data_IF_963815155912
#
_entry.id   IF_963815155912
#
_cell.length_a   1.000
_cell.length_b   1.000
_cell.length_c   1.000
_cell.angle_alpha   90.00
_cell.angle_beta   90.00
_cell.angle_gamma   90.00
#
_symmetry.space_group_name_H-M   'P 1'
#
loop_
_entity.id
_entity.type
_entity.pdbx_description
1 polymer ?
#
# COMPACT_ATOMS: atom_id res chain seq x y z
N UNK A 1 9.32 9.95 -7.34
CA UNK A 1 8.55 8.62 -8.41
C UNK A 1 7.21 8.52 -7.55
N UNK A 2 7.23 7.91 -6.56
CA UNK A 2 6.25 8.19 -5.80
C UNK A 2 5.02 8.87 -5.40
N UNK A 3 4.82 10.10 -5.91
CA UNK A 3 3.87 10.84 -6.03
C UNK A 3 3.33 10.76 -7.60
N UNK A 4 4.00 10.63 -8.61
CA UNK A 4 3.71 9.97 -10.17
C UNK A 4 2.67 8.78 -9.91
N UNK A 5 3.33 7.49 -8.92
CA UNK A 5 3.14 6.46 -8.58
C UNK A 5 1.35 6.39 -8.35
N UNK A 6 1.46 7.32 -7.09
CA UNK A 6 0.34 7.63 -6.70
C UNK A 6 -1.22 8.56 -7.51
N UNK A 7 -0.29 9.74 -8.07
CA UNK A 7 -1.01 10.48 -8.91
C UNK A 7 -1.75 9.53 -10.70
N UNK A 8 -1.14 8.75 -10.88
CA UNK A 8 -1.60 7.88 -11.70
C UNK A 8 -2.76 7.01 -11.41
N UNK A 9 -2.45 6.33 -9.93
CA UNK A 9 -3.46 5.38 -9.09
C UNK A 9 -4.86 6.20 -8.75
N UNK A 10 -4.73 7.12 -8.19
CA UNK A 10 -5.89 8.52 -8.31
C UNK A 10 -6.82 8.47 -10.16
N UNK A 11 -6.15 9.01 -10.51
CA UNK A 11 -6.36 9.20 -12.10
C UNK A 11 -7.32 7.92 -12.85
N UNK A 12 -6.55 6.89 -12.65
CA UNK A 12 -7.12 5.48 -13.01
C UNK A 12 -7.90 4.89 -12.52
N UNK A 13 -7.92 5.12 -11.52
CA UNK A 13 -8.93 3.64 -10.42
C UNK A 13 -10.49 3.66 -11.06
N UNK A 14 -10.98 5.01 -11.20
CA UNK A 14 -12.08 4.96 -11.82
C UNK A 14 -12.34 4.07 -13.19
N UNK A 15 -11.45 5.12 -14.10
CA UNK A 15 -11.86 4.58 -15.49
C UNK A 15 -11.22 3.15 -15.43
N UNK A 16 -10.14 2.97 -14.80
CA UNK A 16 -9.93 1.37 -15.05
C UNK A 16 -11.02 0.43 -14.57
N UNK A 17 -12.20 0.82 -13.11
CA UNK A 17 -12.86 0.50 -12.85
C UNK A 17 -14.42 0.03 -14.03
N UNK A 18 -14.34 1.18 -14.68
CA UNK A 18 -15.34 1.25 -15.55
C UNK A 18 -15.10 0.40 -16.91
N UNK A 19 -13.33 0.09 -17.05
CA UNK A 19 -13.14 -0.86 -18.07
C UNK A 19 -12.65 -2.37 -18.05
N UNK A 20 -13.45 -2.34 -16.71
CA UNK A 20 -12.94 -3.68 -16.08
C UNK A 20 -14.59 -4.51 -16.10
N UNK A 21 -15.26 -3.59 -16.03
CA UNK A 21 -16.70 -4.48 -16.24
C UNK A 21 -16.69 -4.71 -17.82
N UNK A 22 -16.02 -4.09 -18.59
CA UNK A 22 -16.49 -4.69 -20.40
C UNK A 22 -14.79 -5.34 -20.75
N UNK A 23 -14.09 -5.98 -19.83
CA UNK A 23 -13.26 -6.62 -20.53
C UNK A 23 -13.22 -8.13 -19.57
N UNK A 24 -12.68 -9.07 -20.02
CA UNK A 24 -12.11 -10.03 -19.25
C UNK A 24 -10.82 -10.22 -18.20
N UNK A 25 -11.58 -10.41 -16.60
CA UNK A 25 -10.55 -10.40 -15.74
C UNK A 25 -8.95 -10.87 -15.87
N UNK A 26 -8.99 -11.87 -16.71
CA UNK A 26 -7.85 -12.10 -17.25
C UNK A 26 -7.22 -11.69 -18.06
N UNK A 27 -7.46 -10.48 -18.81
CA UNK A 27 -6.76 -10.01 -19.70
C UNK A 27 -6.48 -8.46 -19.45
N UNK A 28 -7.01 -8.07 -18.16
CA UNK A 28 -6.86 -7.21 -17.42
C UNK A 28 -5.89 -7.14 -16.86
N UNK A 29 -5.57 -8.75 -15.92
CA UNK A 29 -4.34 -9.24 -14.99
C UNK A 29 -3.30 -9.56 -16.53
N UNK A 30 -3.61 -10.13 -17.51
CA UNK A 30 -2.15 -10.34 -18.79
C UNK A 30 -1.43 -8.96 -18.61
N UNK A 31 -2.78 -7.82 -19.13
CA UNK A 31 -2.25 -6.56 -19.38
C UNK A 31 -1.32 -6.11 -18.40
N UNK A 32 -2.24 -6.17 -17.19
CA UNK A 32 -0.91 -5.30 -16.08
C UNK A 32 0.48 -6.18 -15.74
N UNK A 33 0.37 -7.30 -15.55
CA UNK A 33 1.78 -7.91 -15.38
C UNK A 33 2.71 -7.52 -16.67
N UNK A 34 2.35 -7.54 -17.39
CA UNK A 34 2.79 -7.13 -18.67
C UNK A 34 3.60 -5.88 -18.63
N UNK A 35 2.76 -4.96 -18.53
CA UNK A 35 2.95 -3.41 -18.64
C UNK A 35 3.89 -3.33 -16.69
N UNK A 36 4.37 -4.28 -15.81
CA UNK A 36 5.07 -3.93 -14.68
C UNK A 36 6.01 -4.70 -15.68
N UNK A 37 5.89 -5.73 -16.41
CA UNK A 37 7.56 -6.47 -16.76
C UNK A 37 7.90 -5.19 -17.41
N UNK A 38 7.52 -5.08 -18.63
CA UNK A 38 7.61 -3.80 -19.02
C UNK A 38 8.59 -2.82 -18.65
N UNK A 39 7.70 -1.79 -17.59
CA UNK A 39 8.07 -1.29 -16.77
C UNK A 39 9.72 -1.55 -15.73
N UNK A 40 10.20 -2.96 -15.59
CA UNK A 40 11.74 -3.09 -15.24
C UNK A 40 12.39 -3.24 -16.42
N UNK A 41 11.90 -3.62 -17.14
CA UNK A 41 13.14 -3.44 -18.49
C UNK A 41 12.93 -1.91 -19.03
N UNK A 42 12.31 -0.92 -18.73
CA UNK A 42 12.55 0.74 -18.98
C UNK A 42 13.16 0.68 -17.88
N UNK A 43 13.10 0.84 -16.71
CA UNK A 43 14.07 0.63 -15.74
C UNK A 43 15.47 0.49 -15.68
N UNK A 44 15.57 -0.95 -16.12
CA UNK A 44 17.01 -1.49 -16.14
C UNK A 44 18.19 -0.56 -17.01
N UNK A 45 17.53 -0.14 -17.94
CA UNK A 45 18.10 1.30 -19.40
C UNK A 45 17.60 2.56 -18.66
N UNK A 46 16.98 2.79 -17.98
CA UNK A 46 16.95 4.07 -17.61
C UNK A 46 18.10 4.89 -16.77
N UNK A 47 18.57 6.18 -16.88
CA UNK A 47 19.63 7.15 -16.62
C UNK A 47 19.01 8.16 -16.38
N UNK A 48 17.92 8.66 -17.06
CA UNK A 48 17.46 10.09 -17.03
C UNK A 48 16.40 10.08 -16.36
N UNK A 49 15.56 11.09 -15.95
CA UNK A 49 14.54 11.28 -15.38
C UNK A 49 13.31 11.04 -16.26
N UNK A 50 13.48 10.76 -17.26
CA UNK A 50 11.92 10.90 -17.88
C UNK A 50 12.13 9.29 -18.03
N UNK A 51 13.29 8.91 -18.57
CA UNK A 51 13.44 7.12 -18.52
C UNK A 51 12.41 6.84 -16.89
N UNK A 52 12.86 7.05 -16.22
CA UNK A 52 11.94 6.65 -14.50
C UNK A 52 10.73 7.15 -14.93
N UNK A 53 10.46 8.35 -15.24
CA UNK A 53 8.70 8.77 -15.01
C UNK A 53 8.47 7.49 -16.43
N UNK A 54 8.39 7.35 -17.15
CA UNK A 54 7.71 6.41 -17.97
C UNK A 54 7.37 5.08 -17.46
N UNK A 55 9.08 4.64 -17.04
CA UNK A 55 8.99 3.16 -15.75
C UNK A 55 7.77 3.09 -15.14
N UNK A 56 8.14 4.07 -14.12
CA UNK A 56 6.86 4.21 -12.91
C UNK A 56 5.59 4.64 -13.57
N UNK A 57 5.30 4.92 -14.37
CA UNK A 57 4.15 4.99 -14.90
C UNK A 57 3.35 4.05 -15.52
N UNK A 58 3.99 3.12 -16.43
CA UNK A 58 3.64 1.92 -16.62
C UNK A 58 3.65 0.63 -15.54
N UNK A 59 4.70 1.17 -14.48
CA UNK A 59 4.10 0.08 -13.48
C UNK A 59 2.71 0.17 -12.60
N UNK A 60 2.21 1.82 -12.46
CA UNK A 60 1.57 2.29 -11.91
C UNK A 60 0.26 2.05 -12.60
N UNK A 61 -0.06 2.13 -13.80
CA UNK A 61 -1.27 1.58 -14.70
C UNK A 61 -0.85 0.41 -14.43
N UNK A 62 0.03 -0.93 -15.38
CA UNK A 62 -0.03 -2.13 -14.51
C UNK A 62 -0.72 -2.69 -13.53
N UNK A 63 -0.36 -1.60 -12.23
CA UNK A 63 -0.63 -2.20 -11.00
C UNK A 63 -2.39 -1.76 -10.72
N UNK A 64 -2.60 -0.70 -11.38
CA UNK A 64 -4.48 -0.30 -11.63
C UNK A 64 -5.27 -1.13 -11.87
N UNK A 65 -4.53 -1.63 -13.18
CA UNK A 65 -5.60 -2.45 -14.40
C UNK A 65 -5.71 -3.48 -13.36
N UNK A 66 -4.69 -4.80 -12.81
CA UNK A 66 -4.56 -5.45 -11.91
C UNK A 66 -5.63 -5.61 -10.50
N UNK A 67 -5.24 -5.02 -9.96
CA UNK A 67 -5.64 -4.98 -8.66
C UNK A 67 -7.18 -5.12 -8.32
N UNK A 68 -7.76 -4.37 -8.94
CA UNK A 68 -9.43 -4.74 -9.29
C UNK A 68 -9.85 -6.26 -9.68
N UNK A 69 -9.08 -6.52 -10.76
CA UNK A 69 -9.16 -7.94 -11.26
C UNK A 69 -8.87 -9.08 -10.60
N UNK A 70 -8.19 -9.41 -9.60
CA UNK A 70 -7.29 -9.98 -9.31
C UNK A 70 -8.16 -10.67 -7.94
N UNK A 71 -8.77 -10.04 -7.37
CA UNK A 71 -9.87 -10.39 -6.07
C UNK A 71 -11.13 -10.87 -6.83
N UNK A 72 -11.54 -10.44 -7.85
CA UNK A 72 -12.92 -10.64 -8.66
C UNK A 72 -12.62 -12.20 -8.99
N UNK A 73 -11.53 -12.26 -10.13
CA UNK A 73 -11.49 -13.13 -11.11
C UNK A 73 -11.41 -14.31 -9.74
N UNK A 74 -10.59 -14.30 -8.18
CA UNK A 74 -10.54 -15.38 -7.28
C UNK A 74 -12.16 -15.58 -6.56
N UNK A 75 -12.86 -14.78 -6.72
CA UNK A 75 -13.85 -14.92 -6.09
C UNK A 75 -15.08 -15.27 -6.89
N UNK A 76 -14.66 -15.05 -8.13
CA UNK A 76 -15.69 -15.37 -9.29
C UNK A 76 -15.48 -16.99 -9.31
N UNK A 77 -13.97 -17.36 -9.36
CA UNK A 77 -13.74 -18.92 -9.56
C UNK A 77 -13.64 -19.74 -8.94
N UNK A 78 -14.13 -18.98 -7.62
CA UNK A 78 -14.98 -20.21 -6.37
C UNK A 78 -16.01 -19.99 -6.36
N UNK A 79 -17.22 -19.29 -6.71
CA UNK A 79 -18.37 -19.03 -7.54
C UNK A 79 -18.90 -20.25 -7.82
N UNK A 80 -18.05 -20.20 -9.24
CA UNK A 80 -18.32 -21.31 -9.96
C UNK A 80 -17.76 -22.24 -9.66
N UNK A 81 -17.14 -22.73 -8.79
CA UNK A 81 -16.70 -24.26 -8.14
C UNK A 81 -17.68 -24.40 -6.76
N UNK A 82 -18.37 -23.34 -6.45
CA UNK A 82 -19.37 -23.68 -4.77
C UNK A 82 -18.70 -23.27 -4.42
N UNK A 83 -17.57 -23.28 -3.77
CA UNK A 83 -16.09 -22.47 -3.13
C UNK A 83 -16.36 -21.58 -2.04
N UNK A 84 -17.31 -20.78 -2.63
CA UNK A 84 -17.39 -19.33 -2.50
C UNK A 84 -16.88 -18.77 -0.82
N UNK A 85 -17.60 -19.65 0.12
CA UNK A 85 -17.33 -19.27 1.28
C UNK A 85 -15.58 -19.92 1.51
N UNK A 86 -15.06 -20.19 1.14
CA UNK A 86 -13.59 -20.48 0.92
C UNK A 86 -12.66 -19.28 0.99
N UNK A 87 -13.40 -18.27 0.10
CA UNK A 87 -12.49 -16.90 -1.03
C UNK A 87 -11.32 -16.49 0.97
N UNK A 88 -11.85 -16.15 2.20
CA UNK A 88 -10.72 -15.82 2.73
C UNK A 88 -9.82 -16.29 3.20
N UNK A 89 -9.63 -18.13 3.14
CA UNK A 89 -8.64 -18.85 3.56
C UNK A 89 -8.23 -18.90 1.95
N UNK A 90 -8.43 -18.85 0.79
CA UNK A 90 -7.52 -18.84 -0.08
C UNK A 90 -6.83 -17.49 -0.64
N UNK A 91 -7.75 -16.65 -0.26
CA UNK A 91 -6.70 -15.09 0.07
C UNK A 91 -5.63 -14.80 0.92
N UNK A 92 -6.02 -15.57 2.25
CA UNK A 92 -5.08 -15.62 3.20
C UNK A 92 -3.39 -15.95 2.53
N UNK A 93 -4.11 -17.65 2.19
CA UNK A 93 -3.05 -18.52 1.43
C UNK A 93 -1.92 -17.49 0.78
N UNK A 94 -2.64 -16.94 -0.63
CA UNK A 94 -2.07 -16.42 -1.70
C UNK A 94 -1.18 -15.08 -1.26
N UNK A 95 -1.74 -13.94 0.08
CA UNK A 95 -1.31 -13.12 0.96
C UNK A 95 0.33 -13.89 1.59
N UNK A 96 0.24 -14.88 2.41
CA UNK A 96 1.08 -15.86 2.84
C UNK A 96 2.37 -15.78 2.29
N UNK A 97 1.91 -16.92 1.02
CA UNK A 97 2.98 -16.82 -0.09
C UNK A 97 3.86 -15.56 -0.47
N UNK A 98 2.71 -14.63 -0.82
CA UNK A 98 3.50 -13.01 -1.06
C UNK A 98 4.24 -12.82 -0.25
N UNK A 99 4.14 -12.62 0.92
CA UNK A 99 4.69 -12.32 1.97
C UNK A 99 6.25 -13.55 2.01
N UNK A 100 5.97 -14.25 1.78
CA UNK A 100 7.45 -15.37 2.19
C UNK A 100 7.86 -14.86 1.08
N UNK A 101 7.38 -14.79 -0.36
CA UNK A 101 8.25 -14.18 -1.53
C UNK A 101 9.03 -13.16 -1.54
N UNK A 102 8.36 -11.97 -1.02
CA UNK A 102 8.79 -10.74 -0.61
C UNK A 102 10.13 -10.73 0.37
N UNK A 103 10.10 -11.84 1.50
CA UNK A 103 11.18 -11.88 2.47
C UNK A 103 12.17 -12.74 1.91
N UNK A 104 12.02 -13.61 0.89
CA UNK A 104 13.06 -14.24 0.17
C UNK A 104 13.82 -13.28 -0.77
N UNK A 105 12.73 -12.52 -1.00
CA UNK A 105 13.09 -11.90 -2.58
C UNK A 105 13.93 -10.64 -1.79
N UNK A 106 14.23 -10.31 -0.53
CA UNK A 106 14.66 -8.88 0.39
C UNK A 106 15.75 -9.47 1.08
N UNK A 107 16.02 -10.92 1.15
CA UNK A 107 17.20 -11.79 1.82
C UNK A 107 17.89 -12.05 0.70
N UNK A 108 17.66 -12.63 -0.75
CA UNK A 108 18.46 -12.76 -1.79
C UNK A 108 19.27 -11.62 -2.25
N UNK A 109 18.15 -10.19 -2.63
CA UNK A 109 18.59 -9.25 -2.91
C UNK A 109 19.70 -8.54 -2.38
N UNK A 110 19.60 -8.06 -0.90
CA UNK A 110 20.69 -7.65 -0.57
C UNK A 110 21.82 -8.66 -0.21
N UNK A 111 21.81 -10.16 -0.04
CA UNK A 111 23.24 -10.78 -0.21
C UNK A 111 23.55 -10.55 -2.01
N UNK A 112 22.87 -11.08 -2.70
CA UNK A 112 23.24 -10.64 -4.26
C UNK A 112 23.85 -9.47 -4.13
N UNK A 113 23.23 -8.10 -3.76
CA UNK A 113 23.87 -6.46 -3.60
C UNK A 113 25.30 -6.42 -2.99
N UNK A 114 26.04 -7.29 -2.39
CA UNK A 114 27.16 -7.30 -1.65
C UNK A 114 28.51 -7.74 -2.28
N UNK A 115 28.14 -8.60 -3.41
CA UNK A 115 28.84 -8.77 -4.60
C UNK A 115 28.73 -8.62 -5.81
N UNK A 116 27.08 -8.10 -6.13
CA UNK A 116 27.46 -7.87 -7.67
C UNK A 116 26.41 -6.38 -7.54
N UNK A 117 26.55 -6.03 -8.66
CA UNK A 117 25.79 -4.69 -9.07
C UNK A 117 24.37 -4.60 -9.20
N UNK A 118 23.99 -3.09 -8.07
CA UNK A 118 22.41 -3.54 -8.46
C UNK A 118 21.94 -3.65 -9.16
N UNK A 119 21.97 -3.71 -10.86
CA UNK A 119 21.04 -4.10 -11.49
C UNK A 119 20.69 -5.64 -11.93
N UNK A 120 21.64 -6.62 -11.09
CA UNK A 120 21.18 -8.06 -11.23
C UNK A 120 19.68 -8.15 -10.16
N UNK A 121 19.81 -7.17 -9.74
CA UNK A 121 18.16 -7.05 -8.63
C UNK A 121 17.20 -6.99 -9.73
N UNK A 122 17.27 -6.04 -10.83
CA UNK A 122 16.37 -6.01 -11.43
C UNK A 122 16.22 -6.91 -12.92
N UNK A 123 17.54 -7.22 -12.88
CA UNK A 123 17.23 -8.96 -14.15
C UNK A 123 16.65 -10.21 -13.70
N UNK A 124 16.93 -9.93 -12.23
CA UNK A 124 16.21 -10.67 -11.45
C UNK A 124 14.58 -10.88 -11.16
N UNK A 125 14.15 -9.65 -10.99
CA UNK A 125 12.75 -9.16 -11.01
C UNK A 125 12.27 -9.10 -12.63
N UNK A 126 12.89 -9.01 -13.44
CA UNK A 126 12.73 -9.60 -14.91
C UNK A 126 12.35 -10.62 -15.30
N UNK A 127 12.94 -11.55 -14.64
CA UNK A 127 12.91 -12.87 -15.34
C UNK A 127 11.79 -13.71 -14.27
N UNK A 128 11.40 -13.27 -12.97
CA UNK A 128 10.44 -13.35 -12.28
C UNK A 128 9.10 -13.11 -12.40
N UNK A 129 9.22 -11.31 -13.40
CA UNK A 129 7.79 -10.76 -14.10
C UNK A 129 7.34 -11.70 -15.26
N UNK A 130 8.47 -11.86 -16.32
CA UNK A 130 8.46 -12.91 -16.92
C UNK A 130 7.61 -14.12 -17.02
N UNK A 131 7.96 -14.96 -15.86
CA UNK A 131 7.34 -16.41 -15.14
C UNK A 131 6.00 -15.47 -14.77
N UNK A 132 5.66 -14.49 -14.23
CA UNK A 132 4.41 -14.08 -13.69
C UNK A 132 3.95 -13.72 -14.80
N UNK A 133 3.82 -13.30 -15.90
CA UNK A 133 3.18 -13.08 -17.20
C UNK A 133 3.24 -14.61 -17.95
N UNK A 134 4.15 -15.69 -17.81
CA UNK A 134 3.92 -16.72 -18.47
C UNK A 134 2.74 -17.16 -18.17
N UNK A 135 2.70 -17.07 -16.48
CA UNK A 135 1.47 -18.07 -15.69
C UNK A 135 0.62 -17.47 -16.09
N UNK A 136 0.27 -15.98 -16.37
CA UNK A 136 -0.90 -15.29 -16.15
C UNK A 136 -1.88 -15.75 -17.72
N UNK A 137 -1.20 -16.35 -18.59
CA UNK A 137 -1.52 -17.09 -19.88
C UNK A 137 -2.66 -18.25 -19.47
N UNK A 138 -2.05 -18.86 -18.27
CA UNK A 138 -3.08 -20.38 -18.25
C UNK A 138 -3.88 -19.54 -17.07
N UNK A 139 -4.15 -18.45 -16.72
CA UNK A 139 -5.45 -17.98 -16.11
C UNK A 139 -6.81 -18.71 -16.90
N UNK A 140 -7.78 -19.00 -16.19
CA UNK A 140 -9.20 -19.41 -16.96
C UNK A 140 -9.69 -18.22 -16.59
N UNK A 141 -10.71 -17.80 -17.46
CA UNK A 141 -12.03 -16.90 -17.40
C UNK A 141 -13.13 -17.56 -16.79
N UNK A 142 -13.77 -17.29 -15.66
CA UNK A 142 -14.50 -17.81 -15.23
C UNK A 142 -16.03 -17.35 -15.43
N UNK A 143 -16.96 -18.19 -15.46
CA UNK A 143 -18.49 -17.62 -16.34
C UNK A 143 -19.16 -16.18 -15.90
N UNK A 144 -19.02 -15.74 -16.34
CA UNK A 144 -19.56 -14.18 -15.56
C UNK A 144 -21.18 -14.18 -15.08
N UNK A 145 -21.17 -14.32 -14.04
CA UNK A 145 -23.18 -14.44 -13.41
C UNK A 145 -23.51 -12.82 -13.37
N UNK A 146 -24.41 -12.56 -14.18
CA UNK A 146 -24.96 -11.47 -14.38
C UNK A 146 -25.22 -10.31 -12.72
N UNK A 147 -24.40 -9.36 -12.39
CA UNK A 147 -25.09 -8.43 -11.75
C UNK A 147 -24.34 -7.96 -10.37
N UNK A 148 -23.43 -7.56 -10.85
CA UNK A 148 -22.69 -6.65 -9.53
C UNK A 148 -23.11 -5.23 -10.11
N UNK A 149 -23.31 -4.41 -9.52
CA UNK A 149 -23.33 -2.90 -9.50
C UNK A 149 -21.97 -2.43 -9.70
N UNK A 150 -21.71 -1.74 -11.00
CA UNK A 150 -21.08 -0.89 -11.50
C UNK A 150 -20.68 0.22 -10.58
N UNK A 151 -19.18 -0.15 -10.50
CA UNK A 151 -18.50 1.40 -9.29
C UNK A 151 -18.62 2.48 -10.83
N UNK A 152 -19.46 3.63 -10.25
CA UNK A 152 -19.52 4.98 -10.69
C UNK A 152 -19.05 5.63 -10.49
N UNK A 153 -18.35 6.74 -10.76
CA UNK A 153 -18.11 8.14 -10.39
C UNK A 153 -19.77 8.79 -9.36
N UNK A 154 -20.56 8.35 -9.64
CA UNK A 154 -21.76 8.42 -8.52
C UNK A 154 -22.04 7.61 -7.18
N UNK A 155 -21.12 6.83 -7.33
CA UNK A 155 -21.51 5.64 -6.02
C UNK A 155 -20.19 6.07 -5.13
N UNK A 156 -18.80 6.28 -5.79
CA UNK A 156 -17.88 6.86 -5.27
C UNK A 156 -17.99 8.02 -4.82
N UNK A 157 -19.07 9.13 -4.84
CA UNK A 157 -19.40 10.37 -4.57
C UNK A 157 -20.60 9.92 -2.87
N UNK A 158 -21.08 9.08 -3.30
CA UNK A 158 -22.04 8.92 -1.99
C UNK A 158 -21.31 8.03 -0.71
N UNK A 159 -19.50 7.53 -1.04
CA UNK A 159 -19.01 7.18 0.11
C UNK A 159 -18.56 8.11 0.56
N UNK A 160 -17.52 8.95 -0.37
CA UNK A 160 -17.32 10.53 0.32
C UNK A 160 -18.27 11.00 1.21
N UNK A 161 -19.67 11.27 0.42
CA UNK A 161 -20.70 12.15 1.55
C UNK A 161 -21.05 11.62 2.41
N UNK A 162 -21.19 9.87 2.49
CA UNK A 162 -21.42 9.79 3.77
C UNK A 162 -20.02 9.53 4.91
N UNK A 163 -19.12 9.36 4.03
CA UNK A 163 -17.57 9.78 5.10
C UNK A 163 -17.76 11.22 5.78
N UNK A 164 -18.01 12.45 5.26
CA UNK A 164 -17.76 13.57 5.55
C UNK A 164 -19.18 14.24 6.37
N UNK A 165 -20.60 13.68 6.05
CA UNK A 165 -21.48 14.14 6.94
C UNK A 165 -21.58 13.57 7.95
N UNK A 166 -20.81 12.51 8.57
CA UNK A 166 -20.47 12.13 9.72
C UNK A 166 -19.40 12.45 10.64
N UNK A 167 -19.11 13.46 11.15
CA UNK A 167 -18.62 14.21 11.85
C UNK A 167 -17.12 12.84 12.33
N UNK A 168 -17.81 12.51 13.31
CA UNK A 168 -17.67 11.17 14.32
C UNK A 168 -16.75 10.09 13.01
N UNK A 169 -16.64 10.03 11.94
CA UNK A 169 -16.25 8.89 10.85
C UNK A 169 -15.28 10.15 10.15
N UNK A 170 -15.48 10.97 9.95
CA UNK A 170 -14.66 12.03 9.28
C UNK A 170 -13.32 12.25 9.94
N UNK A 171 -13.82 12.79 11.18
CA UNK A 171 -12.41 13.05 12.18
C UNK A 171 -11.38 11.67 12.25
N UNK A 172 -12.06 10.49 12.37
CA UNK A 172 -11.09 9.61 12.92
C UNK A 172 -10.57 9.14 11.74
N UNK A 173 -10.85 9.27 10.17
CA UNK A 173 -10.64 8.93 8.31
C UNK A 173 -9.67 9.90 8.51
N UNK A 174 -9.76 10.89 8.73
CA UNK A 174 -8.68 12.25 8.58
C UNK A 174 -7.51 11.64 9.51
N UNK A 175 -7.26 11.67 10.82
CA UNK A 175 -6.57 11.01 11.37
C UNK A 175 -5.41 9.75 11.07
N UNK A 176 -6.76 8.53 10.50
CA UNK A 176 -6.47 7.42 10.34
C UNK A 176 -5.24 7.53 8.94
N UNK A 177 -5.95 8.51 7.94
CA UNK A 177 -5.70 8.59 6.33
C UNK A 177 -4.14 9.45 6.49
N UNK A 178 -4.05 10.36 7.50
CA UNK A 178 -2.83 11.02 7.95
C UNK A 178 -1.29 9.91 8.52
N UNK A 179 -1.72 9.04 9.08
CA UNK A 179 -1.06 8.05 9.68
C UNK A 179 -0.44 7.55 8.88
N UNK A 180 -1.51 6.47 8.38
CA UNK A 180 -1.15 5.73 7.29
C UNK A 180 -0.65 5.75 5.51
N UNK A 181 -1.06 7.19 5.38
CA UNK A 181 0.02 7.80 4.42
C UNK A 181 1.44 8.50 4.34
N UNK A 182 1.65 9.03 5.99
CA UNK A 182 2.87 8.68 6.72
C UNK A 182 3.58 7.80 7.05
N UNK A 183 3.04 6.65 6.82
CA UNK A 183 4.02 5.24 6.94
C UNK A 183 4.97 5.05 5.64
N UNK A 184 3.77 5.07 4.78
CA UNK A 184 4.42 4.95 3.29
C UNK A 184 5.99 6.07 2.78
N UNK A 185 6.45 6.55 3.32
CA UNK A 185 7.51 7.17 3.33
C UNK A 185 8.16 6.42 4.07
N UNK A 186 7.82 5.88 5.36
CA UNK A 186 8.93 5.17 6.34
C UNK A 186 9.33 3.91 5.27
N UNK A 187 8.09 3.09 4.36
CA UNK A 187 8.54 2.12 3.44
C UNK A 187 9.01 1.98 2.60
N UNK A 188 9.19 3.69 1.66
CA UNK A 188 10.21 3.47 1.07
C UNK A 188 11.19 4.49 0.86
N UNK A 189 11.73 4.92 2.03
CA UNK A 189 12.65 5.90 2.48
C UNK A 189 13.73 5.04 3.48
N UNK A 190 13.09 4.00 4.35
CA UNK A 190 13.92 3.63 5.02
C UNK A 190 15.45 3.16 4.75
N UNK A 191 15.72 2.46 3.75
CA UNK A 191 16.58 1.91 2.52
C UNK A 191 17.84 3.03 2.74
N UNK A 192 17.49 4.41 2.29
CA UNK A 192 18.07 5.72 2.49
C UNK A 192 18.55 6.02 3.89
N UNK A 193 17.53 6.23 4.80
CA UNK A 193 17.78 6.35 6.10
C UNK A 193 18.65 5.59 6.96
N UNK A 194 19.06 4.33 6.04
CA UNK A 194 19.94 2.90 6.35
C UNK A 194 21.27 3.59 6.51
N UNK A 195 21.18 3.50 4.69
CA UNK A 195 22.42 4.00 4.25
C UNK A 195 22.97 5.17 5.18
N UNK A 196 21.78 6.72 5.46
CA UNK A 196 22.69 7.81 5.39
C UNK A 196 22.96 7.95 7.46
N UNK A 197 22.57 6.75 8.43
CA UNK A 197 23.11 6.71 9.30
C UNK A 197 24.24 5.30 9.51
N UNK A 198 24.72 5.07 8.42
CA UNK A 198 25.85 3.28 7.85
C UNK A 198 25.75 2.29 8.59
N UNK A 199 24.62 1.88 8.27
CA UNK A 199 24.04 0.59 8.19
C UNK A 199 24.44 -0.10 6.99
N UNK A 200 25.10 -1.10 6.72
CA UNK A 200 25.79 -1.80 5.73
C UNK A 200 24.62 -2.42 4.70
N UNK A 201 24.55 -2.48 3.69
CA UNK A 201 23.79 -2.98 2.75
C UNK A 201 22.95 -4.60 2.98
N UNK A 202 24.45 -5.57 3.51
CA UNK A 202 23.78 -6.62 3.82
C UNK A 202 22.50 -6.94 4.64
N UNK A 203 22.67 -5.90 5.66
CA UNK A 203 21.49 -6.07 7.04
C UNK A 203 20.13 -5.32 6.43
N UNK A 204 19.87 -5.23 4.99
CA UNK A 204 19.16 -4.66 4.29
C UNK A 204 17.92 -5.51 4.11
N UNK A 205 18.23 -6.67 3.34
CA UNK A 205 17.61 -7.93 3.74
C UNK A 205 16.64 -8.21 4.71
N UNK A 206 17.48 -8.66 5.85
CA UNK A 206 16.57 -8.52 7.15
C UNK A 206 16.16 -7.30 7.87
N UNK A 207 16.50 -6.52 7.74
CA UNK A 207 15.43 -4.98 8.35
C UNK A 207 14.30 -5.35 7.84
N UNK A 208 14.29 -5.62 5.74
CA UNK A 208 13.37 -5.43 5.03
C UNK A 208 12.12 -6.25 5.60
N UNK A 209 12.62 -7.55 5.93
CA UNK A 209 11.76 -8.76 6.59
C UNK A 209 11.41 -8.70 7.80
N UNK A 210 12.05 -7.97 8.73
CA UNK A 210 11.54 -7.51 10.24
C UNK A 210 10.42 -6.52 9.93
N UNK A 211 10.75 -5.33 8.93
CA UNK A 211 9.49 -4.28 8.65
C UNK A 211 8.58 -5.01 8.31
N UNK A 212 8.24 -6.07 7.49
CA UNK A 212 6.97 -6.61 6.84
C UNK A 212 6.64 -7.61 8.05
N UNK A 213 7.47 -8.78 8.43
CA UNK A 213 7.24 -9.26 9.60
C UNK A 213 6.36 -8.68 10.74
N UNK A 214 6.74 -7.58 11.10
CA UNK A 214 6.28 -7.15 12.21
C UNK A 214 4.90 -6.43 12.17
N UNK A 215 4.58 -6.40 11.10
CA UNK A 215 2.81 -6.09 10.70
C UNK A 215 2.01 -6.76 11.24
N UNK A 216 2.53 -8.01 10.77
CA UNK A 216 1.83 -9.30 11.75
C UNK A 216 0.76 -9.41 12.62
N UNK A 217 1.95 -8.90 13.86
CA UNK A 217 0.93 -9.03 14.92
C UNK A 217 0.00 -8.27 15.19
N UNK A 218 0.18 -6.73 14.87
CA UNK A 218 -0.25 -5.84 14.97
C UNK A 218 -1.67 -5.77 14.23
N UNK A 219 -2.16 -6.98 13.34
CA UNK A 219 -3.04 -6.95 12.53
C UNK A 219 -3.96 -8.32 13.12
N UNK A 220 -3.00 -9.37 13.42
CA UNK A 220 -3.52 -10.29 14.23
C UNK A 220 -4.33 -10.14 15.82
N UNK A 221 -3.08 -9.23 16.30
CA UNK A 221 -3.83 -8.58 17.77
C UNK A 221 -5.02 -7.49 17.58
N UNK A 222 -5.14 -6.99 16.47
CA UNK A 222 -6.07 -5.69 16.49
C UNK A 222 -7.55 -5.93 17.01
N UNK A 223 -8.31 -6.86 17.22
CA UNK A 223 -9.52 -7.62 17.48
C UNK A 223 -9.20 -7.43 18.89
N UNK A 224 -8.26 -8.04 19.24
CA UNK A 224 -8.06 -8.02 20.65
C UNK A 224 -8.05 -6.86 21.80
N UNK A 225 -7.26 -5.93 20.88
CA UNK A 225 -7.17 -4.43 21.38
C UNK A 225 -8.15 -3.87 21.04
N UNK A 226 -9.48 -4.14 20.86
CA UNK A 226 -10.85 -3.61 20.84
C UNK A 226 -11.26 -4.21 22.25
N UNK A 227 -11.32 -5.06 23.30
CA UNK A 227 -11.50 -5.74 24.59
C UNK A 227 -11.34 -4.68 25.22
N UNK A 228 -10.02 -3.99 25.20
CA UNK A 228 -9.31 -2.59 26.07
C UNK A 228 -9.61 -1.19 25.93
N UNK A 229 -10.16 -0.96 24.61
CA UNK A 229 -10.22 0.27 24.48
C UNK A 229 -11.39 0.19 23.01
N UNK A 230 -12.05 1.16 22.69
CA UNK A 230 -12.98 1.47 21.26
C UNK A 230 -11.98 1.88 19.94
N UNK A 231 -11.80 1.20 19.12
CA UNK A 231 -10.75 1.33 17.95
C UNK A 231 -10.78 2.52 17.72
N UNK A 232 -11.36 3.68 17.91
CA UNK A 232 -11.58 5.00 17.84
C UNK A 232 -10.14 5.45 18.97
N UNK A 233 -10.40 5.03 19.97
CA UNK A 233 -9.01 5.73 20.91
C UNK A 233 -7.66 4.93 20.21
N UNK A 234 -7.57 3.83 20.21
CA UNK A 234 -6.51 3.18 19.21
C UNK A 234 -6.46 3.59 18.23
N UNK A 235 -6.95 4.14 17.38
CA UNK A 235 -6.51 5.23 15.91
C UNK A 235 -5.76 6.27 16.67
N UNK A 236 -6.63 6.65 17.23
CA UNK A 236 -6.02 8.18 18.01
C UNK A 236 -4.96 8.28 18.43
N UNK A 237 -4.68 7.18 19.47
CA UNK A 237 -3.26 6.94 20.08
C UNK A 237 -2.16 6.62 18.87
N UNK A 238 -2.34 5.72 18.07
CA UNK A 238 -1.56 5.39 17.20
C UNK A 238 -1.61 6.62 16.11
N UNK A 239 -1.98 7.08 16.06
CA UNK A 239 -1.64 8.59 15.33
C UNK A 239 -0.90 9.06 16.04
N UNK A 240 -0.91 9.69 17.22
CA UNK A 240 0.05 10.43 17.92
C UNK A 240 1.28 9.32 18.38
N UNK A 241 1.30 8.47 18.36
CA UNK A 241 2.66 7.54 18.19
C UNK A 241 3.36 7.67 17.12
N UNK A 242 2.72 7.55 15.98
CA UNK A 242 2.89 7.97 14.70
C UNK A 242 3.66 9.01 14.11
N UNK A 243 3.46 10.41 14.61
CA UNK A 243 3.62 11.35 14.39
C UNK A 243 4.87 11.33 15.72
N UNK A 244 5.13 10.89 16.48
CA UNK A 244 5.83 11.25 17.53
C UNK A 244 7.36 10.54 16.89
N UNK A 245 6.79 8.98 16.98
CA UNK A 245 8.03 8.12 16.06
C UNK A 245 8.82 8.96 14.55
N UNK A 246 7.81 9.77 13.94
CA UNK A 246 8.49 10.68 13.05
C UNK A 246 9.62 11.76 13.28
N UNK A 247 8.80 12.00 14.33
CA UNK A 247 9.94 13.28 14.98
C UNK A 247 11.02 12.68 15.70
N UNK A 248 10.71 11.44 16.39
CA UNK A 248 12.54 10.29 16.92
C UNK A 248 13.26 10.43 15.38
N UNK A 249 13.00 9.51 14.90
CA UNK A 249 13.21 9.32 13.51
C UNK A 249 14.75 10.46 12.83
N UNK A 250 13.49 11.54 13.18
CA UNK A 250 14.03 12.69 12.16
C UNK A 250 15.15 14.10 13.07
N UNK A 251 14.73 13.77 14.40
CA UNK A 251 15.58 14.26 15.16
C UNK A 251 17.12 13.81 15.95
N UNK A 252 16.75 12.12 16.16
CA UNK A 252 17.88 11.78 15.99
C UNK A 252 18.08 10.49 15.50
N UNK A 253 19.02 10.85 14.20
CA UNK A 253 19.24 10.16 13.21
C UNK A 253 20.37 9.25 13.57
N UNK A 254 19.66 7.77 13.61
CA UNK A 254 20.86 7.29 14.22
C UNK A 254 20.51 5.09 14.13
N UNK A 255 21.12 4.65 14.13
CA UNK A 255 20.99 3.29 13.79
C UNK A 255 19.30 2.82 14.69
N UNK A 256 19.27 3.15 16.16
CA UNK A 256 18.20 2.87 17.12
C UNK A 256 16.73 3.38 16.23
N UNK A 257 16.78 4.50 15.71
CA UNK A 257 15.81 5.22 14.15
C UNK A 257 15.17 3.97 13.45
N UNK A 258 16.00 3.03 13.14
CA UNK A 258 15.37 1.62 12.37
C UNK A 258 14.42 0.55 13.42
N UNK A 259 14.87 0.78 14.62
CA UNK A 259 13.97 0.08 16.00
C UNK A 259 12.69 0.96 15.67
N UNK A 260 12.74 1.81 15.90
CA UNK A 260 11.38 2.91 15.89
C UNK A 260 10.59 2.68 14.83
N UNK A 261 11.38 2.73 13.29
CA UNK A 261 10.52 2.55 12.53
C UNK A 261 9.62 1.05 12.23
N UNK A 262 10.47 0.00 12.71
CA UNK A 262 9.74 -1.21 13.27
C UNK A 262 8.58 -1.33 14.57
N UNK A 263 9.01 -0.57 15.30
CA UNK A 263 7.82 -0.12 15.95
C UNK A 263 6.45 0.54 15.17
N UNK A 264 6.89 1.76 14.53
CA UNK A 264 5.96 2.30 13.66
C UNK A 264 4.84 1.29 12.74
N UNK A 265 5.91 0.67 11.91
CA UNK A 265 5.23 -0.57 11.25
C UNK A 265 4.08 -1.82 11.55
N UNK A 266 4.93 -2.06 13.58
CA UNK A 266 3.46 -2.74 14.05
C UNK A 266 2.51 -2.14 14.09
N UNK A 267 2.81 -0.73 14.50
CA UNK A 267 1.22 0.20 14.58
C UNK A 267 0.29 0.37 13.29
N UNK A 268 0.82 0.67 12.14
CA UNK A 268 0.36 0.64 11.24
C UNK A 268 -0.26 -1.08 10.69
N UNK A 269 0.18 -2.11 11.08
CA UNK A 269 -0.24 -3.36 10.93
C UNK A 269 -1.71 -3.14 11.91
N UNK A 270 -2.20 -2.96 12.82
CA UNK A 270 -3.01 -2.74 13.82
C UNK A 270 -4.13 -1.67 12.99
N UNK A 271 -3.38 -0.82 12.18
CA UNK A 271 -4.32 0.48 12.29
C UNK A 271 -5.43 0.31 11.22
N UNK A 272 -5.30 -0.78 10.04
CA UNK A 272 -6.17 -1.16 9.05
C UNK A 272 -7.37 -1.57 9.37
N UNK A 273 -7.22 -2.86 10.06
CA UNK A 273 -8.43 -3.69 10.64
C UNK A 273 -9.60 -3.21 11.71
N UNK A 274 -8.44 -1.70 12.41
CA UNK A 274 -9.35 -1.31 13.97
C UNK A 274 -10.28 -0.18 13.10
N UNK A 275 -9.66 0.19 11.84
CA UNK A 275 -10.55 1.20 10.97
C UNK A 275 -11.36 0.59 10.51
N UNK A 276 -11.60 -0.35 9.38
CA UNK A 276 -12.32 -0.85 8.65
C UNK A 276 -12.90 -1.75 9.51
N UNK A 277 -12.49 -2.12 10.77
CA UNK A 277 -13.44 -2.81 11.33
C UNK A 277 -14.49 -1.57 12.14
N UNK A 278 -14.06 -0.35 11.96
CA UNK A 278 -15.32 0.82 12.60
C UNK A 278 -15.76 0.92 11.81
N UNK A 279 -15.20 1.25 10.51
CA UNK A 279 -16.20 2.05 9.20
C UNK A 279 -17.18 0.47 9.20
N UNK A 280 -16.83 -0.29 8.51
CA UNK A 280 -18.01 -1.42 8.44
C UNK A 280 -19.24 -1.65 9.48
N UNK A 281 -18.81 -1.54 10.65
CA UNK A 281 -20.44 -1.52 11.56
C UNK A 281 -20.99 -0.17 11.43
N UNK A 282 -20.71 1.05 11.08
CA UNK A 282 -21.03 2.31 10.84
C UNK A 282 -21.89 2.56 9.38
N UNK A 283 -21.09 1.71 8.43
CA UNK A 283 -21.93 1.94 7.02
C UNK A 283 -22.42 0.84 6.48
N UNK A 284 -23.94 1.96 5.97
CA UNK A 284 -25.09 0.71 5.49
C UNK A 284 -24.30 -0.30 4.28
N UNK A 285 -24.82 -1.31 4.30
CA UNK A 285 -24.38 -2.29 3.58
C UNK A 285 -23.98 -2.33 2.07
N UNK A 286 -25.06 -1.63 1.68
CA UNK A 286 -25.20 -1.34 0.24
C UNK A 286 -24.54 0.06 -0.78
N UNK A 287 -23.94 0.47 0.85
CA UNK A 287 -22.74 1.71 -0.31
C UNK A 287 -21.54 1.06 0.68
N UNK A 288 -21.06 0.06 1.18
CA UNK A 288 -19.80 -0.49 2.19
C UNK A 288 -18.77 -0.36 1.28
N UNK A 289 -18.79 -1.25 -0.10
CA UNK A 289 -17.82 -1.38 -0.91
C UNK A 289 -17.38 -0.06 -0.96
N UNK A 290 -18.32 1.36 -1.86
CA UNK A 290 -18.26 2.11 -2.48
C UNK A 290 -17.52 3.49 -1.44
N UNK A 291 -17.64 3.21 0.08
CA UNK A 291 -17.06 3.95 0.82
C UNK A 291 -15.54 3.38 1.14
N UNK A 292 -15.33 2.21 1.09
CA UNK A 292 -14.10 1.73 1.54
C UNK A 292 -13.17 2.07 -0.07
N UNK A 293 -13.60 2.34 -1.29
CA UNK A 293 -13.24 2.74 -2.74
C UNK A 293 -12.80 4.28 -2.23
N UNK A 294 -13.78 4.90 -1.95
CA UNK A 294 -13.23 6.38 -1.11
C UNK A 294 -12.57 6.60 -0.47
N UNK A 295 -12.22 5.78 0.47
CA UNK A 295 -11.33 6.07 1.79
C UNK A 295 -9.96 5.25 1.05
N UNK A 296 -9.37 4.49 -0.53
CA UNK A 296 -8.91 4.34 -0.68
C UNK A 296 -8.14 5.09 -1.33
N UNK A 297 -9.21 5.91 -2.40
CA UNK A 297 -8.57 7.35 -2.96
C UNK A 297 -8.02 8.30 -2.27
N UNK A 298 -8.89 8.37 -1.40
CA UNK A 298 -8.43 9.24 0.10
C UNK A 298 -6.90 9.50 0.24
N UNK A 299 -6.38 7.97 0.76
CA UNK A 299 -5.68 7.49 1.42
C UNK A 299 -4.15 7.90 0.09
N UNK A 300 -4.61 7.34 -1.28
CA UNK A 300 -3.48 7.90 -2.59
C UNK A 300 -3.62 9.42 -2.30
N UNK A 301 -4.28 10.30 -2.30
CA UNK A 301 -4.59 11.67 -2.08
C UNK A 301 -3.74 12.00 -1.13
N UNK A 302 -3.72 10.85 0.32
CA UNK A 302 -2.73 12.17 1.14
C UNK A 302 -1.10 11.72 0.83
N UNK A 303 -0.92 10.57 0.33
CA UNK A 303 0.44 10.29 0.26
C UNK A 303 0.70 11.56 -0.87
N UNK A 304 -0.12 12.06 -1.79
CA UNK A 304 0.56 13.25 -2.79
C UNK A 304 0.98 14.31 -2.02
N UNK A 305 -0.24 14.55 -0.90
CA UNK A 305 0.03 15.92 0.20
C UNK A 305 0.81 16.11 0.75
N UNK A 306 1.05 14.59 1.49
CA UNK A 306 2.91 14.66 2.24
C UNK A 306 4.02 14.26 1.78
N UNK A 307 3.60 13.97 0.22
CA UNK A 307 4.42 13.74 -0.79
C UNK A 307 5.17 15.44 -0.81
N UNK A 308 4.63 16.10 -0.79
CA UNK A 308 4.77 17.59 -1.16
C UNK A 308 5.64 18.38 0.06
N UNK A 309 4.92 18.02 0.93
CA UNK A 309 5.98 18.31 1.86
C UNK A 309 6.84 17.22 2.44
N UNK A 310 7.20 16.06 2.30
CA UNK A 310 8.76 15.41 2.26
C UNK A 310 9.62 16.26 1.06
N UNK A 311 9.06 16.11 -0.07
CA UNK A 311 9.93 17.09 -1.04
C UNK A 311 10.69 18.44 -0.66
N UNK A 312 9.67 19.15 0.22
CA UNK A 312 10.01 20.42 0.71
C UNK A 312 11.13 20.06 1.80
N UNK A 313 10.81 19.01 2.52
CA UNK A 313 12.15 18.58 3.39
C UNK A 313 13.67 18.24 2.99
N UNK A 314 13.37 17.23 2.05
CA UNK A 314 14.26 16.97 1.21
C UNK A 314 15.21 17.63 0.24
N UNK A 315 14.69 19.14 0.32
CA UNK A 315 15.47 19.93 -0.15
C UNK A 315 16.74 20.43 0.56
N UNK A 316 16.63 19.86 2.02
CA UNK A 316 17.68 19.87 3.10
C UNK A 316 18.56 19.28 3.69
N UNK A 317 17.21 17.80 4.52
CA UNK A 317 17.75 16.67 4.41
C UNK A 317 16.41 15.94 4.58
N UNK A 318 16.86 14.32 4.28
CA UNK A 318 16.15 13.44 4.62
C UNK A 318 15.50 13.25 6.37
N UNK A 319 16.24 13.74 7.15
CA UNK A 319 16.08 14.02 8.39
C UNK A 319 14.55 14.81 8.85
N UNK A 320 15.42 16.06 8.13
CA UNK A 320 14.41 17.07 8.14
C UNK A 320 12.42 17.07 7.35
N UNK A 321 12.83 15.84 6.42
CA UNK A 321 11.56 15.62 5.93
C UNK A 321 10.76 14.67 6.85
N UNK A 322 11.10 13.65 7.38
CA UNK A 322 10.49 12.93 8.81
C UNK A 322 10.08 14.03 9.45
N UNK A 323 11.10 14.77 9.87
CA UNK A 323 10.57 16.01 11.41
C UNK A 323 8.95 16.25 10.51
N UNK A 324 9.24 17.14 8.93
CA UNK A 324 7.53 17.72 8.67
C UNK A 324 6.46 16.77 8.29
N UNK A 325 6.62 15.73 8.37
CA UNK A 325 6.14 14.86 8.19
C UNK A 325 4.88 14.46 9.40
N UNK A 326 6.05 14.06 10.34
CA UNK A 326 5.48 13.93 12.18
C UNK A 326 5.04 15.02 12.57
N UNK A 327 5.55 16.17 12.56
CA UNK A 327 4.48 17.43 12.91
C UNK A 327 2.99 17.76 12.12
N UNK A 328 3.24 17.13 10.83
CA UNK A 328 1.85 17.20 9.84
C UNK A 328 0.77 16.45 10.70
N UNK A 329 1.27 14.83 11.14
CA UNK A 329 0.82 14.40 11.70
C UNK A 329 0.33 14.22 12.41
N UNK A 330 0.77 15.01 13.89
CA UNK A 330 0.28 15.57 15.36
C UNK A 330 -0.58 16.96 15.27
N UNK A 331 -0.37 17.77 13.95
CA UNK A 331 -1.29 18.57 13.83
C UNK A 331 -2.55 18.11 13.62
N UNK A 332 -2.54 17.36 12.13
CA UNK A 332 -3.93 16.41 11.61
C UNK A 332 -4.30 16.25 13.12
N UNK A 333 -4.02 14.77 14.10
CA UNK A 333 -4.42 14.69 14.97
C UNK A 333 -5.04 15.47 15.96
N UNK A 334 -4.22 16.92 16.37
CA UNK A 334 -4.73 18.27 17.14
C UNK A 334 -6.00 18.65 16.95
N UNK A 335 -6.29 18.65 15.78
CA UNK A 335 -7.19 19.55 14.65
C UNK A 335 -8.42 18.56 14.39
N UNK A 336 -7.85 16.89 14.59
CA UNK A 336 -9.03 16.30 14.19
C UNK A 336 -10.10 15.68 15.37
N UNK A 337 -10.37 16.31 17.17
CA UNK A 337 -10.91 16.17 18.07
C UNK A 337 -12.25 16.11 17.84
#
# INVERSE_FOLDING_TARGET
>A
MEMIYALIIVLLEVPTGVWADRTTRRRLIQAGVTLEWLSFWILLYSFTFSGFFVAISCSAVGSVIRSGAENALLYESLQESHEASSFERVLGKLNAIGIMAAVTAAWSGSMLAQYLPLEWNYRLSILSLLMATVCSLFLVEPVHGEGEDRLTWRHLLKGFQFVWSHTSIRNVTIGFLAAVSAFNFIDEFWQLYARDVSIPIYWFGAISSVLLLIQLPGQLFAGTLIRFASSKRWLNGFGWLMGGGFLIVGFFPSPIGIGVMGLLALLYGAMEPLYFGLLHHQVPSDIRATTESSVSMLWHLGILVLGLVFIVGTTVSLFLAFILIGLVVWFVHATAR
#
